data_IF_382052301986
#
_entry.id   IF_382052301986
#
_cell.length_a   1.000
_cell.length_b   1.000
_cell.length_c   1.000
_cell.angle_alpha   90.00
_cell.angle_beta   90.00
_cell.angle_gamma   90.00
#
_symmetry.space_group_name_H-M   'P 1'
#
loop_
_entity.id
_entity.type
_entity.pdbx_description
1 polymer ?
#
# COMPACT_ATOMS: atom_id res chain seq x y z
N UNK A 1 -0.59 -0.94 -2.30
CA UNK A 1 1.29 -0.82 -1.99
C UNK A 1 1.62 -1.51 -1.11
N UNK A 2 2.36 -1.70 -0.94
CA UNK A 2 2.89 -2.86 0.43
C UNK A 2 2.01 -3.42 1.10
N UNK A 3 1.40 -2.24 1.85
CA UNK A 3 0.20 -3.00 3.34
C UNK A 3 -0.66 -4.10 2.68
N UNK A 4 -0.75 -3.75 1.47
CA UNK A 4 -1.89 -5.13 0.68
C UNK A 4 -1.06 -5.92 0.74
N UNK A 5 0.24 -6.10 -0.30
CA UNK A 5 0.89 -7.60 -0.79
C UNK A 5 1.10 -8.21 0.81
N UNK A 6 1.44 -7.74 1.79
CA UNK A 6 2.01 -7.85 3.38
C UNK A 6 0.32 -9.07 4.01
N UNK A 7 -0.36 -8.08 4.11
CA UNK A 7 -1.72 -8.27 4.28
C UNK A 7 -2.18 -9.36 3.78
N UNK A 8 -2.56 -9.35 2.58
CA UNK A 8 -3.05 -10.60 1.69
C UNK A 8 -2.02 -11.78 1.67
N UNK A 9 -0.71 -11.64 1.86
CA UNK A 9 0.11 -12.91 2.10
C UNK A 9 -0.05 -13.24 3.40
N UNK A 10 -0.38 -12.82 4.45
CA UNK A 10 -0.60 -13.18 5.74
C UNK A 10 -1.83 -13.74 5.39
N UNK A 11 -2.89 -13.01 5.12
CA UNK A 11 -4.14 -13.91 5.30
C UNK A 11 -4.39 -15.16 4.05
N UNK A 12 -3.40 -15.31 3.29
CA UNK A 12 -3.68 -16.58 2.17
C UNK A 12 -4.39 -16.64 0.84
N UNK A 13 -4.17 -14.95 0.92
CA UNK A 13 -4.87 -14.62 -0.49
C UNK A 13 -4.13 -14.79 -1.43
N UNK A 14 -2.97 -14.87 -1.49
CA UNK A 14 -1.69 -14.71 -2.41
C UNK A 14 -0.39 -15.74 -1.92
N UNK A 15 0.39 -16.12 -2.33
CA UNK A 15 1.81 -16.25 -2.29
C UNK A 15 2.95 -14.86 -2.35
N UNK A 16 3.27 -14.80 -1.52
CA UNK A 16 4.40 -13.22 -1.70
C UNK A 16 5.30 -13.04 -2.90
N UNK A 17 5.93 -14.37 -2.75
CA UNK A 17 6.72 -14.81 -4.02
C UNK A 17 6.66 -14.63 -5.21
N UNK A 18 5.48 -14.75 -5.46
CA UNK A 18 5.01 -15.32 -7.00
C UNK A 18 4.20 -13.75 -7.06
N UNK A 19 3.99 -12.78 -6.30
CA UNK A 19 3.37 -11.44 -6.54
C UNK A 19 4.31 -10.11 -6.45
N UNK A 20 5.85 -10.30 -5.50
CA UNK A 20 6.42 -9.26 -5.33
C UNK A 20 7.36 -10.11 -5.44
N UNK A 21 8.29 -8.92 -6.18
CA UNK A 21 9.85 -9.23 -7.03
C UNK A 21 10.84 -8.56 -6.09
N UNK A 22 10.21 -7.47 -5.85
CA UNK A 22 11.32 -6.36 -4.62
C UNK A 22 9.87 -5.79 -3.66
N UNK A 23 10.08 -6.31 -2.44
CA UNK A 23 9.77 -5.32 -1.07
C UNK A 23 9.84 -4.25 -1.24
N UNK A 24 8.95 -3.45 -0.47
CA UNK A 24 9.24 -2.04 -0.28
C UNK A 24 10.22 -1.85 0.82
N UNK A 25 11.38 -1.33 0.53
CA UNK A 25 12.18 -0.86 1.26
C UNK A 25 13.57 -1.62 0.84
N UNK A 26 13.23 -2.98 -0.06
CA UNK A 26 14.53 -3.43 -0.68
C UNK A 26 15.62 -2.44 -1.51
N UNK A 27 16.84 -2.58 -1.05
CA UNK A 27 17.88 -1.99 -1.93
C UNK A 27 19.15 -3.07 -1.60
N UNK A 28 20.00 -2.82 -2.81
CA UNK A 28 21.47 -3.30 -2.69
C UNK A 28 22.31 -2.42 -1.95
N UNK A 29 23.47 -2.99 -1.24
CA UNK A 29 24.51 -2.71 -1.03
C UNK A 29 26.18 -3.39 -1.14
N UNK A 30 27.11 -2.93 -1.22
CA UNK A 30 28.26 -2.94 -1.67
C UNK A 30 29.47 -3.83 -0.03
N UNK A 31 28.40 -3.68 1.34
CA UNK A 31 28.54 -4.47 1.88
C UNK A 31 27.40 -5.14 2.80
N UNK A 32 27.62 -5.57 4.00
CA UNK A 32 26.63 -6.78 4.56
C UNK A 32 26.14 -5.50 6.14
N UNK A 33 25.53 -5.79 6.59
CA UNK A 33 24.76 -5.40 8.25
C UNK A 33 23.89 -6.26 8.98
N UNK A 34 24.51 -6.41 10.12
CA UNK A 34 23.34 -7.03 11.02
C UNK A 34 23.04 -5.73 11.72
N UNK A 35 21.92 -5.98 12.49
CA UNK A 35 21.13 -5.22 12.79
C UNK A 35 20.22 -5.64 13.96
N UNK A 36 20.03 -5.32 15.51
CA UNK A 36 19.35 -5.91 15.93
C UNK A 36 18.55 -4.51 17.43
N UNK A 37 17.19 -4.72 17.67
CA UNK A 37 16.79 -3.71 18.27
C UNK A 37 17.46 -4.10 19.86
N UNK A 38 17.58 -2.99 20.57
CA UNK A 38 18.02 -2.78 22.35
C UNK A 38 17.34 -2.39 22.69
N UNK A 39 17.52 -2.45 24.44
CA UNK A 39 16.82 -1.47 25.40
C UNK A 39 15.32 -0.98 24.79
N UNK A 40 14.73 -2.12 24.67
CA UNK A 40 13.54 -1.72 24.48
C UNK A 40 12.21 -1.75 26.00
N UNK A 41 11.50 -0.63 25.81
CA UNK A 41 10.79 0.26 26.83
C UNK A 41 9.33 0.35 26.78
N UNK A 42 8.53 0.06 27.66
CA UNK A 42 7.16 0.84 27.14
C UNK A 42 6.86 1.30 28.43
N UNK A 43 6.72 2.84 28.36
CA UNK A 43 6.85 4.30 28.59
C UNK A 43 5.52 4.46 29.22
N UNK A 44 4.29 3.70 28.47
CA UNK A 44 2.45 4.18 28.87
C UNK A 44 2.81 4.92 27.41
N UNK A 45 2.76 6.53 26.83
CA UNK A 45 2.43 6.80 25.82
C UNK A 45 3.16 6.60 24.97
N UNK A 46 4.47 6.37 25.08
CA UNK A 46 5.86 5.42 23.88
C UNK A 46 5.85 4.29 24.39
N UNK A 47 6.85 4.26 22.95
CA UNK A 47 7.63 2.88 23.62
C UNK A 47 9.06 3.60 23.15
N UNK A 48 10.41 2.94 23.58
CA UNK A 48 11.76 3.76 23.14
C UNK A 48 12.79 2.23 22.95
N UNK A 49 13.38 2.88 21.99
CA UNK A 49 14.69 1.24 21.80
C UNK A 49 15.66 2.18 20.78
N UNK A 50 16.91 1.48 21.26
CA UNK A 50 17.84 1.54 20.59
C UNK A 50 17.80 0.20 19.12
N UNK A 51 18.77 0.44 18.49
CA UNK A 51 18.86 -0.05 17.28
C UNK A 51 20.42 0.09 16.55
N UNK A 52 21.06 -1.41 16.48
CA UNK A 52 22.64 -1.28 16.64
C UNK A 52 22.94 -1.53 15.49
N UNK A 53 23.37 -1.18 14.39
CA UNK A 53 23.87 -1.38 13.33
C UNK A 53 25.35 -1.82 12.76
N UNK A 54 25.66 -2.79 12.76
CA UNK A 54 26.95 -3.20 12.37
C UNK A 54 26.98 -3.58 11.12
N UNK A 55 28.65 -3.00 10.71
CA UNK A 55 29.07 -3.13 9.16
C UNK A 55 30.18 -4.37 9.39
N UNK A 56 29.25 -5.77 9.02
CA UNK A 56 29.50 -6.84 8.77
C UNK A 56 30.77 -8.04 7.79
N UNK A 57 30.45 -6.42 6.48
CA UNK A 57 31.25 -6.82 5.53
C UNK A 57 32.65 -6.45 5.37
N UNK A 58 33.04 -5.86 4.09
CA UNK A 58 34.48 -5.59 4.26
C UNK A 58 34.69 -4.13 3.54
N UNK A 59 33.65 -3.61 2.89
CA UNK A 59 33.83 -1.87 3.01
C UNK A 59 32.95 -0.85 3.36
N UNK A 60 33.30 0.56 3.56
CA UNK A 60 32.34 1.45 4.41
C UNK A 60 30.84 1.59 3.26
N UNK A 61 29.88 1.57 4.04
CA UNK A 61 28.58 1.85 3.73
C UNK A 61 27.91 2.08 4.72
N UNK A 62 26.33 2.59 4.06
CA UNK A 62 25.39 3.25 4.90
C UNK A 62 23.91 2.15 4.61
N UNK A 63 23.25 2.12 5.93
CA UNK A 63 22.47 1.49 5.83
C UNK A 63 21.08 2.20 6.05
N UNK A 64 19.85 1.33 6.23
CA UNK A 64 18.38 2.05 6.62
C UNK A 64 17.63 1.15 8.02
N UNK A 65 17.46 1.50 8.85
CA UNK A 65 16.79 1.40 9.93
C UNK A 65 15.27 1.20 9.36
N UNK A 66 14.43 0.22 9.64
CA UNK A 66 13.08 0.27 9.13
C UNK A 66 12.45 0.12 10.17
N UNK A 67 11.32 0.46 10.67
CA UNK A 67 10.73 0.21 11.96
C UNK A 67 9.14 0.06 11.20
N UNK A 68 8.88 -1.30 11.54
CA UNK A 68 7.12 -1.50 11.18
C UNK A 68 6.65 -1.39 12.73
N UNK A 69 5.27 -1.81 12.85
CA UNK A 69 4.35 -2.53 13.48
C UNK A 69 3.09 -3.11 12.94
N UNK A 70 2.54 -3.97 13.80
CA UNK A 70 1.53 -4.98 13.39
C UNK A 70 0.84 -4.43 14.87
N UNK A 71 -0.62 -4.13 14.63
CA UNK A 71 -1.59 -3.98 15.51
C UNK A 71 -2.90 -4.80 15.74
N UNK A 72 -3.05 -5.31 16.97
CA UNK A 72 -4.17 -6.50 16.86
C UNK A 72 -5.18 -6.50 16.46
N UNK A 73 -5.49 -7.60 15.49
CA UNK A 73 -6.46 -7.51 14.13
C UNK A 73 -7.67 -8.59 15.07
N UNK A 74 -8.96 -8.37 14.80
CA UNK A 74 -10.06 -9.69 14.75
C UNK A 74 -10.64 -9.54 13.63
N UNK A 75 -10.72 -10.83 13.17
CA UNK A 75 -11.60 -10.86 11.95
C UNK A 75 -13.22 -10.32 12.26
N UNK A 76 -13.19 -9.53 11.37
CA UNK A 76 -14.61 -8.61 11.02
C UNK A 76 -14.31 -7.36 12.22
N UNK A 77 -13.40 -6.85 12.59
CA UNK A 77 -12.84 -5.71 13.14
C UNK A 77 -12.53 -4.87 12.65
N UNK A 78 -12.06 -3.54 13.25
CA UNK A 78 -11.28 -2.66 12.45
C UNK A 78 -10.55 -2.91 11.03
N UNK A 79 -10.96 -2.32 10.01
CA UNK A 79 -9.66 -2.97 9.01
C UNK A 79 -8.66 -2.21 9.27
N UNK A 80 -6.92 -3.31 9.11
CA UNK A 80 -6.04 -2.97 9.14
C UNK A 80 -4.33 -3.64 8.85
N UNK A 81 -3.31 -3.51 8.23
CA UNK A 81 -2.86 -4.24 7.47
C UNK A 81 -1.74 -4.73 8.98
N UNK A 82 -1.23 -5.67 7.81
CA UNK A 82 -0.46 -6.71 8.96
C UNK A 82 1.07 -6.29 8.92
N UNK A 83 1.24 -5.26 8.21
CA UNK A 83 2.29 -4.60 8.21
C UNK A 83 2.50 -2.82 8.12
N UNK A 84 3.05 -2.16 8.75
CA UNK A 84 2.88 -0.31 8.43
C UNK A 84 3.98 -0.19 9.01
N UNK A 85 4.75 0.76 8.34
CA UNK A 85 6.21 1.51 8.32
C UNK A 85 5.62 2.75 9.22
N UNK A 86 6.40 2.57 10.35
CA UNK A 86 6.09 3.59 11.55
C UNK A 86 7.13 4.77 11.93
N UNK A 87 8.71 4.46 11.28
CA UNK A 87 9.92 4.85 11.79
C UNK A 87 11.08 4.33 10.67
N UNK A 88 11.74 5.70 10.27
CA UNK A 88 12.73 4.71 9.45
C UNK A 88 14.18 6.02 9.78
N UNK A 89 15.33 5.37 9.66
CA UNK A 89 16.71 6.13 9.96
C UNK A 89 17.85 5.93 8.94
N UNK A 90 18.28 6.40 8.30
CA UNK A 90 19.56 6.39 7.54
C UNK A 90 20.71 6.18 8.43
N UNK A 91 21.76 5.54 8.37
CA UNK A 91 22.86 5.68 8.65
C UNK A 91 23.90 6.56 8.11
N UNK A 92 25.14 6.89 9.30
CA UNK A 92 25.89 7.19 8.22
C UNK A 92 27.09 6.26 7.81
N UNK A 93 28.17 6.60 7.49
CA UNK A 93 28.94 6.06 6.62
C UNK A 93 29.61 4.97 7.97
N UNK A 94 29.45 3.27 8.12
CA UNK A 94 29.83 2.20 8.63
C UNK A 94 31.41 1.64 8.15
N UNK A 95 32.47 2.11 8.81
CA UNK A 95 33.80 1.29 8.02
C UNK A 95 33.40 -0.28 8.76
N UNK A 96 34.12 -0.91 8.18
CA UNK A 96 34.02 -2.27 8.22
C UNK A 96 34.16 -2.92 10.14
N UNK A 97 33.58 -3.54 10.16
CA UNK A 97 33.73 -3.88 11.91
C UNK A 97 33.38 -2.94 12.77
N UNK A 98 33.08 -1.94 12.17
CA UNK A 98 32.55 -0.54 13.13
C UNK A 98 30.89 -0.58 13.25
N UNK A 99 30.11 -0.17 14.29
CA UNK A 99 28.88 0.09 14.54
C UNK A 99 28.67 1.79 15.10
N UNK A 100 27.06 2.14 14.67
CA UNK A 100 25.78 2.69 15.14
C UNK A 100 24.76 2.52 15.52
N UNK A 101 24.36 3.40 16.50
CA UNK A 101 23.48 3.42 17.05
C UNK A 101 22.35 4.37 17.03
N UNK A 102 21.31 3.97 16.60
CA UNK A 102 19.60 4.65 16.20
C UNK A 102 18.73 4.67 17.48
N UNK A 103 18.62 5.84 18.01
CA UNK A 103 17.45 6.04 19.07
C UNK A 103 16.31 5.99 18.40
N UNK A 104 14.88 5.47 18.96
CA UNK A 104 14.11 5.40 18.41
C UNK A 104 13.19 5.58 19.54
N UNK A 105 11.90 7.09 19.33
CA UNK A 105 10.86 6.65 20.13
C UNK A 105 9.76 7.09 19.36
N UNK A 106 8.94 6.03 19.78
CA UNK A 106 7.62 6.06 19.07
C UNK A 106 6.32 6.29 19.69
N UNK A 107 5.38 7.49 19.81
CA UNK A 107 3.90 7.43 20.23
C UNK A 107 3.29 6.71 19.45
N UNK A 108 2.38 6.02 20.83
CA UNK A 108 1.66 5.17 20.54
C UNK A 108 0.38 5.07 19.87
N UNK A 109 0.23 6.71 20.06
CA UNK A 109 -1.19 7.07 19.69
C UNK A 109 -1.37 7.05 17.50
N UNK A 110 0.27 7.32 17.27
CA UNK A 110 0.37 7.34 15.74
C UNK A 110 0.49 5.79 15.17
N UNK A 111 0.33 4.61 15.69
CA UNK A 111 0.05 3.18 15.45
C UNK A 111 -1.64 3.00 15.70
N UNK A 112 -2.21 4.28 15.92
CA UNK A 112 -4.20 4.40 15.88
C UNK A 112 -4.40 3.96 14.53
N UNK A 113 -5.83 3.52 14.07
CA UNK A 113 -6.55 3.06 13.39
C UNK A 113 -7.37 3.67 12.84
N UNK A 114 -8.00 3.75 12.17
CA UNK A 114 -8.97 4.54 11.64
C UNK A 114 -10.23 3.48 11.34
N UNK A 115 -11.09 3.61 12.12
CA UNK A 115 -12.49 3.18 12.69
C UNK A 115 -14.12 3.64 10.94
N UNK A 116 -13.41 3.22 9.83
CA UNK A 116 -14.03 3.78 9.04
C UNK A 116 -15.66 3.52 9.01
N UNK A 117 -15.90 2.40 9.35
CA UNK A 117 -17.35 1.31 9.52
C UNK A 117 -18.08 1.34 10.75
N UNK A 118 -17.72 2.26 11.41
CA UNK A 118 -17.79 2.69 12.95
C UNK A 118 -18.33 1.45 13.72
N UNK A 119 -17.00 0.62 13.80
CA UNK A 119 -16.96 -0.83 14.38
C UNK A 119 -17.48 -0.69 15.77
N UNK A 120 -16.23 1.12 16.11
CA UNK A 120 -16.72 1.22 17.98
C UNK A 120 -17.04 2.22 18.25
N UNK A 121 -16.40 2.98 16.68
CA UNK A 121 -16.68 4.56 16.37
C UNK A 121 -17.66 5.08 15.76
N UNK A 122 -18.87 5.42 16.44
CA UNK A 122 -20.03 5.91 15.39
C UNK A 122 -19.79 7.16 14.89
N UNK A 123 -19.75 6.91 13.24
CA UNK A 123 -19.51 7.70 12.23
C UNK A 123 -18.07 8.06 12.12
N UNK A 124 -17.13 6.79 12.48
CA UNK A 124 -15.79 7.31 12.45
C UNK A 124 -14.87 7.91 13.48
N UNK A 125 -13.63 7.46 13.18
CA UNK A 125 -12.30 7.90 14.19
C UNK A 125 -11.23 6.88 14.15
N UNK A 126 -10.19 7.75 14.61
CA UNK A 126 -9.22 7.01 15.03
C UNK A 126 -9.30 6.66 16.45
N UNK A 127 -9.17 5.24 16.57
CA UNK A 127 -8.95 4.43 17.66
C UNK A 127 -7.63 3.92 17.81
N UNK A 128 -7.23 4.09 18.96
CA UNK A 128 -5.95 2.93 19.34
C UNK A 128 -6.44 1.78 19.93
N UNK A 129 -6.25 0.45 19.59
CA UNK A 129 -7.11 -0.40 20.39
C UNK A 129 -6.83 -1.13 21.24
N UNK A 130 -7.55 -1.69 22.77
CA UNK A 130 -6.45 -2.74 23.46
C UNK A 130 -6.21 -3.97 22.56
N UNK A 131 -5.35 -4.22 22.87
CA UNK A 131 -4.42 -5.48 22.67
C UNK A 131 -2.84 -5.51 22.53
N UNK A 132 -2.51 -6.68 22.07
CA UNK A 132 -0.92 -6.55 22.00
C UNK A 132 -0.60 -6.17 20.41
N UNK A 133 0.24 -4.94 20.47
CA UNK A 133 0.82 -4.97 19.58
C UNK A 133 2.65 -5.18 19.36
N UNK A 134 2.91 -5.46 18.47
CA UNK A 134 4.53 -5.91 17.87
C UNK A 134 4.87 -4.39 17.22
N UNK A 135 6.26 -4.53 17.63
CA UNK A 135 7.06 -3.41 17.16
C UNK A 135 8.36 -4.14 16.37
N UNK A 136 8.50 -4.71 14.92
CA UNK A 136 9.36 -5.23 14.17
C UNK A 136 10.75 -4.36 13.44
N UNK A 137 12.09 -4.87 13.59
CA UNK A 137 12.89 -4.23 13.05
C UNK A 137 12.98 -4.92 11.24
N UNK A 138 12.91 -4.34 10.78
CA UNK A 138 12.90 -5.12 8.85
C UNK A 138 14.07 -4.94 8.51
N UNK A 139 14.56 -5.57 7.04
CA UNK A 139 15.25 -5.09 5.96
C UNK A 139 14.87 -4.63 4.78
N UNK A 140 13.31 -5.11 4.96
CA UNK A 140 12.20 -4.25 3.60
C UNK A 140 10.89 -4.53 4.69
N UNK A 141 9.91 -4.41 3.64
CA UNK A 141 8.74 -4.48 4.35
C UNK A 141 7.86 -6.43 4.54
N UNK A 142 8.75 -7.23 3.85
CA UNK A 142 8.23 -8.44 4.24
C UNK A 142 9.43 -9.16 5.63
N UNK A 143 11.01 -8.63 4.93
CA UNK A 143 11.67 -9.11 6.11
C UNK A 143 11.87 -9.38 7.40
N UNK A 144 11.74 -9.55 8.44
CA UNK A 144 11.50 -9.52 9.51
C UNK A 144 13.10 -9.88 10.25
N UNK A 145 13.74 -9.06 11.38
CA UNK A 145 14.78 -9.56 11.84
C UNK A 145 15.11 -9.33 13.16
N UNK A 146 14.17 -8.92 13.61
CA UNK A 146 13.83 -8.62 15.24
C UNK A 146 12.48 -8.51 15.45
N UNK A 147 11.61 -8.65 16.63
CA UNK A 147 10.55 -8.07 16.85
C UNK A 147 10.31 -7.89 18.63
N UNK A 148 9.53 -6.90 18.95
CA UNK A 148 9.17 -6.77 20.21
C UNK A 148 8.20 -6.34 20.72
N UNK A 149 7.56 -6.58 21.22
CA UNK A 149 5.69 -6.52 21.94
C UNK A 149 5.67 -5.85 23.11
N UNK A 150 4.29 -5.44 22.87
CA UNK A 150 3.66 -4.24 24.36
C UNK A 150 2.62 -4.61 23.87
N UNK A 151 1.84 -4.64 25.04
CA UNK A 151 0.31 -4.35 25.47
C UNK A 151 -0.19 -2.88 25.65
N UNK A 152 -1.44 -2.47 25.37
CA UNK A 152 -2.34 -1.73 25.15
C UNK A 152 -3.69 -2.22 25.69
N UNK A 153 -3.50 -1.69 27.16
CA UNK A 153 -4.76 -2.14 28.35
C UNK A 153 -6.21 -1.96 27.99
N UNK A 154 -6.42 -0.72 27.63
CA UNK A 154 -7.50 -0.41 26.99
C UNK A 154 -7.83 0.41 26.15
N UNK A 155 -9.22 0.48 24.86
CA UNK A 155 -9.19 1.23 23.80
C UNK A 155 -8.97 3.14 23.78
N UNK A 156 -8.23 3.72 23.45
CA UNK A 156 -8.39 4.53 23.33
C UNK A 156 -8.77 5.91 21.92
N UNK A 157 -9.83 6.58 22.40
CA UNK A 157 -10.51 7.40 21.35
C UNK A 157 -10.06 8.20 21.28
N UNK A 158 -9.62 8.93 20.17
CA UNK A 158 -9.18 9.85 19.21
C UNK A 158 -10.39 10.58 18.64
N UNK A 159 -11.54 10.57 18.47
CA UNK A 159 -12.35 10.88 17.55
C UNK A 159 -13.16 11.97 18.07
N UNK A 160 -13.05 12.68 19.18
CA UNK A 160 -13.63 13.48 19.53
C UNK A 160 -12.44 14.85 19.85
N UNK A 161 -10.92 14.38 20.25
CA UNK A 161 -9.89 15.52 20.93
C UNK A 161 -8.98 15.36 19.68
N UNK A 162 -9.16 13.69 18.88
CA UNK A 162 -7.61 14.02 17.78
C UNK A 162 -6.40 13.67 18.54
N UNK A 163 -5.89 12.88 18.23
CA UNK A 163 -4.28 12.52 18.33
C UNK A 163 -3.68 13.80 18.70
N UNK A 164 -2.25 13.55 18.99
CA UNK A 164 -1.49 15.26 19.72
C UNK A 164 -1.17 15.49 17.98
N UNK A 165 -0.30 15.24 17.46
CA UNK A 165 -0.07 15.56 15.72
C UNK A 165 -1.42 15.88 15.11
N UNK A 166 -2.83 15.72 15.68
CA UNK A 166 -3.63 16.21 14.56
C UNK A 166 -4.09 17.64 14.57
N UNK A 167 -4.09 18.36 13.42
CA UNK A 167 -4.36 19.86 13.95
C UNK A 167 -5.66 20.45 14.14
N UNK A 168 -6.55 18.71 12.97
CA UNK A 168 -8.15 18.72 13.30
C UNK A 168 -8.63 17.49 13.23
N UNK A 169 -9.50 17.06 14.23
CA UNK A 169 -9.99 15.79 14.22
C UNK A 169 -10.58 15.34 12.90
N UNK A 170 -9.85 14.49 12.69
CA UNK A 170 -10.50 13.32 11.48
C UNK A 170 -11.27 13.37 11.38
N UNK A 171 -11.79 13.05 10.11
CA UNK A 171 -13.18 13.09 9.39
C UNK A 171 -13.06 12.14 8.57
N UNK A 172 -14.32 11.34 7.96
CA UNK A 172 -14.42 10.66 6.67
C UNK A 172 -14.82 11.65 5.79
N UNK A 173 -13.19 12.03 4.87
CA UNK A 173 -13.92 12.76 3.81
C UNK A 173 -14.48 12.46 2.65
N UNK A 174 -14.80 10.93 2.50
CA UNK A 174 -15.04 9.66 0.81
C UNK A 174 -16.75 9.79 1.62
N UNK A 175 -17.09 10.19 3.30
CA UNK A 175 -18.29 9.30 3.09
C UNK A 175 -19.47 9.95 1.46
N UNK A 176 -19.39 11.21 1.24
CA UNK A 176 -20.39 12.02 0.55
C UNK A 176 -19.84 11.41 -0.75
N UNK A 177 -18.97 10.76 -1.29
CA UNK A 177 -18.57 10.38 -2.48
C UNK A 177 -18.40 8.69 -2.76
N UNK A 178 -19.04 8.01 -1.72
CA UNK A 178 -19.67 6.82 -1.36
C UNK A 178 -20.83 6.66 -2.54
N UNK A 179 -20.87 6.81 -3.36
CA UNK A 179 -22.05 6.74 -3.98
C UNK A 179 -22.09 4.98 -4.89
N UNK A 180 -23.96 4.31 -4.64
CA UNK A 180 -24.21 3.40 -4.79
C UNK A 180 -23.48 1.96 -4.18
N UNK A 181 -23.67 0.95 -4.27
CA UNK A 181 -23.51 0.11 -3.75
C UNK A 181 -21.84 -0.62 -3.45
N UNK A 182 -20.95 0.84 -3.29
CA UNK A 182 -19.23 0.63 -3.20
C UNK A 182 -19.06 -0.44 -1.88
N UNK A 183 -18.19 -1.69 -2.38
CA UNK A 183 -18.01 -2.22 -1.79
C UNK A 183 -16.60 -2.76 -1.06
N UNK A 184 -16.21 -1.56 0.05
CA UNK A 184 -14.65 -2.02 0.53
C UNK A 184 -14.36 -3.02 0.35
N UNK A 185 -12.44 -3.11 0.35
CA UNK A 185 -12.08 -4.51 0.37
C UNK A 185 -12.14 -4.27 1.41
N UNK A 186 -11.84 -5.76 2.09
CA UNK A 186 -11.80 -6.51 3.39
C UNK A 186 -11.12 -6.99 3.61
N UNK A 187 -10.38 -7.47 5.09
CA UNK A 187 -9.62 -8.87 4.54
C UNK A 187 -10.42 -9.75 5.91
N UNK A 188 -11.15 -9.06 6.42
CA UNK A 188 -12.30 -10.47 6.71
C UNK A 188 -12.41 -11.37 5.90
N UNK A 189 -12.48 -12.78 6.50
CA UNK A 189 -12.43 -14.03 6.51
C UNK A 189 -11.16 -14.32 4.98
N UNK A 190 -10.28 -13.73 5.26
CA UNK A 190 -9.07 -13.88 4.13
C UNK A 190 -9.21 -13.54 2.69
N UNK A 191 -9.49 -12.20 3.05
CA UNK A 191 -10.39 -11.43 1.87
C UNK A 191 -11.78 -12.02 0.96
N UNK A 192 -12.70 -12.86 1.76
CA UNK A 192 -13.73 -13.33 0.81
C UNK A 192 -14.63 -12.31 -0.28
N UNK A 193 -14.19 -11.13 -0.05
CA UNK A 193 -15.04 -10.38 -0.80
C UNK A 193 -14.16 -9.76 -1.86
N UNK A 194 -13.04 -10.31 -2.34
CA UNK A 194 -11.84 -9.73 -2.83
C UNK A 194 -11.98 -9.24 -4.56
N UNK A 195 -12.92 -10.53 -4.95
CA UNK A 195 -14.03 -10.48 -6.08
C UNK A 195 -14.47 -9.54 -6.51
N UNK A 196 -15.50 -9.02 -5.67
CA UNK A 196 -16.56 -8.53 -5.75
C UNK A 196 -15.57 -6.95 -5.27
N UNK A 197 -15.00 -6.43 -4.55
CA UNK A 197 -14.30 -5.60 -4.12
C UNK A 197 -13.24 -4.82 -5.01
N UNK A 198 -12.41 -5.78 -6.11
CA UNK A 198 -11.85 -5.44 -6.62
C UNK A 198 -12.37 -5.00 -8.74
N UNK A 199 -13.83 -5.68 -8.65
CA UNK A 199 -14.52 -5.57 -9.72
C UNK A 199 -13.96 -6.70 -10.63
N UNK A 200 -13.55 -7.46 -10.13
CA UNK A 200 -13.20 -9.23 -11.07
C UNK A 200 -15.01 -9.07 -11.53
N UNK A 201 -14.59 -9.25 -13.03
CA UNK A 201 -15.99 -9.57 -13.57
C UNK A 201 -16.02 -11.06 -13.53
N UNK A 202 -17.76 -11.52 -13.44
CA UNK A 202 -17.89 -12.49 -13.67
C UNK A 202 -17.84 -13.35 -14.70
N UNK A 203 -17.40 -15.17 -14.50
CA UNK A 203 -17.44 -15.66 -15.69
C UNK A 203 -17.47 -15.46 -16.95
N UNK A 204 -19.04 -15.25 -17.14
CA UNK A 204 -19.71 -14.51 -18.43
C UNK A 204 -19.72 -13.49 -18.33
N UNK A 205 -19.22 -12.31 -17.87
CA UNK A 205 -19.35 -10.91 -17.84
C UNK A 205 -18.51 -10.60 -19.28
N UNK A 206 -18.03 -11.38 -19.87
CA UNK A 206 -17.24 -11.23 -21.34
C UNK A 206 -18.41 -12.06 -22.43
N UNK A 207 -19.14 -12.54 -22.02
CA UNK A 207 -20.08 -12.90 -23.26
C UNK A 207 -21.25 -12.22 -23.37
N UNK A 208 -20.94 -11.59 -24.58
CA UNK A 208 -21.88 -10.90 -25.06
C UNK A 208 -23.44 -11.95 -25.22
N UNK A 209 -24.26 -10.61 -24.39
CA UNK A 209 -25.81 -11.44 -24.36
C UNK A 209 -26.42 -11.69 -26.10
N UNK A 210 -27.25 -12.25 -25.90
CA UNK A 210 -28.16 -12.66 -27.44
C UNK A 210 -28.99 -11.59 -27.76
N UNK A 211 -29.62 -10.75 -27.21
CA UNK A 211 -29.60 -9.02 -27.30
C UNK A 211 -28.66 -8.48 -27.80
N UNK A 212 -27.50 -8.12 -27.13
CA UNK A 212 -26.47 -6.93 -27.79
C UNK A 212 -25.76 -7.74 -28.67
N UNK A 213 -25.45 -8.89 -28.97
CA UNK A 213 -25.58 -9.23 -30.33
C UNK A 213 -26.11 -9.33 -31.52
N UNK A 214 -27.69 -9.39 -31.47
CA UNK A 214 -28.67 -8.93 -32.02
C UNK A 214 -28.53 -7.26 -32.47
N UNK A 215 -28.26 -6.47 -31.55
CA UNK A 215 -28.47 -4.98 -31.70
C UNK A 215 -27.09 -4.80 -32.59
N UNK A 216 -25.98 -5.28 -32.52
CA UNK A 216 -24.72 -5.53 -32.59
C UNK A 216 -24.68 -5.84 -34.42
N UNK A 217 -25.51 -6.65 -34.66
CA UNK A 217 -25.64 -7.29 -35.95
C UNK A 217 -26.87 -6.66 -36.59
N UNK A 218 -27.70 -6.36 -36.37
CA UNK A 218 -29.04 -5.24 -36.84
C UNK A 218 -28.15 -3.56 -36.81
N UNK A 219 -27.10 -3.65 -36.17
CA UNK A 219 -26.54 -1.62 -36.08
C UNK A 219 -25.08 -1.96 -36.75
N UNK A 220 -24.72 -3.11 -37.52
CA UNK A 220 -23.51 -2.77 -37.86
C UNK A 220 -23.06 -1.44 -38.47
N UNK A 221 -22.58 -1.18 -37.37
CA UNK A 221 -21.83 0.58 -37.53
C UNK A 221 -20.57 -0.01 -39.41
N UNK A 222 -21.30 0.65 -40.32
CA UNK A 222 -20.96 0.15 -41.54
C UNK A 222 -19.23 -0.32 -41.57
N UNK A 223 -19.22 -1.56 -42.11
CA UNK A 223 -18.42 -2.41 -42.32
C UNK A 223 -16.82 -1.01 -43.10
N UNK A 224 -16.10 -0.61 -41.93
CA UNK A 224 -15.09 -0.04 -42.70
C UNK A 224 -14.88 -0.31 -44.22
N UNK A 225 -15.17 0.60 -44.64
CA UNK A 225 -15.21 0.39 -46.50
C UNK A 225 -14.12 0.69 -46.70
N UNK A 226 -13.01 0.17 -46.74
CA UNK A 226 -11.76 0.70 -47.35
C UNK A 226 -11.91 1.43 -48.33
N UNK A 227 -12.44 1.14 -49.22
CA UNK A 227 -12.53 1.39 -50.83
C UNK A 227 -13.57 2.56 -50.98
N UNK A 228 -13.88 3.27 -49.76
CA UNK A 228 -14.34 4.38 -49.44
C UNK A 228 -13.60 5.92 -49.24
N UNK A 229 -12.02 5.02 -48.92
CA UNK A 229 -11.12 6.05 -48.50
C UNK A 229 -10.08 5.70 -49.07
N UNK A 230 -10.21 4.56 -49.87
CA UNK A 230 -8.83 4.24 -50.64
C UNK A 230 -9.30 5.17 -52.31
N UNK A 231 -9.17 5.58 -52.70
CA UNK A 231 -9.10 6.11 -53.91
C UNK A 231 -7.87 5.61 -54.74
N UNK A 232 -8.22 4.73 -55.47
CA UNK A 232 -7.79 3.50 -55.99
C UNK A 232 -7.00 4.86 -57.83
N UNK A 233 -7.73 5.77 -57.39
CA UNK A 233 -7.31 6.91 -58.71
C UNK A 233 -6.15 8.21 -58.46
N UNK A 234 -6.40 8.49 -57.02
CA UNK A 234 -5.24 9.26 -56.79
C UNK A 234 -4.05 8.69 -56.72
N UNK A 235 -3.09 9.32 -57.81
CA UNK A 235 -1.50 9.61 -57.39
C UNK A 235 -1.04 9.53 -56.13
N UNK A 236 -0.21 8.69 -55.45
CA UNK A 236 0.25 9.19 -53.93
C UNK A 236 1.12 10.63 -53.98
N UNK A 237 0.41 11.43 -53.30
CA UNK A 237 1.52 12.78 -53.05
C UNK A 237 3.07 12.17 -53.24
N UNK A 238 3.48 12.82 -53.88
CA UNK A 238 5.44 12.67 -54.41
C UNK A 238 6.06 13.59 -52.87
N UNK A 239 6.85 12.54 -52.20
CA UNK A 239 7.17 13.51 -50.88
C UNK A 239 8.28 14.75 -51.16
N UNK A 240 7.70 15.63 -51.14
CA UNK A 240 8.74 16.68 -50.91
C UNK A 240 8.74 17.50 -52.79
N UNK A 241 7.26 17.25 -53.09
CA UNK A 241 6.41 18.05 -54.19
C UNK A 241 5.85 19.65 -53.68
N UNK A 242 5.99 20.35 -54.37
CA UNK A 242 5.78 21.80 -53.70
C UNK A 242 4.19 21.59 -54.32
N UNK A 243 3.42 21.48 -53.56
CA UNK A 243 1.89 21.62 -53.76
C UNK A 243 1.43 23.13 -53.99
N UNK A 244 2.09 24.11 -53.85
CA UNK A 244 1.96 25.31 -53.64
C UNK A 244 1.03 26.13 -51.94
N UNK A 245 0.89 25.81 -51.49
CA UNK A 245 0.27 25.51 -50.11
C UNK A 245 1.68 26.19 -49.28
N UNK A 246 1.18 27.09 -48.33
CA UNK A 246 2.05 27.09 -47.05
C UNK A 246 1.54 27.05 -45.77
N UNK A 247 2.13 26.95 -44.96
CA UNK A 247 1.81 26.88 -43.52
C UNK A 247 0.85 27.58 -43.18
N UNK A 248 0.43 28.87 -43.55
CA UNK A 248 -0.16 29.89 -43.44
C UNK A 248 -1.94 30.07 -43.99
N UNK A 249 -1.51 28.70 -44.81
CA UNK A 249 -3.07 28.34 -45.67
C UNK A 249 -3.62 27.04 -45.38
N UNK A 250 -3.26 27.23 -43.83
CA UNK A 250 -3.83 25.33 -43.17
C UNK A 250 -4.25 26.15 -42.30
#
# INVERSE_FOLDING_TARGET
GYKFYETAAEEGLIKYEDMVQYPFGYGLSYTTFDKQIENFKDNGDTVTFDVTVENTGSVAGKDVVEIYYTAPYTNGGIEKAAANLIAFEKTDSIEPGESQTKSFTINKEDMASYDSEGIKISGGGYILEAGEYTISLRSDSHTVLSEEKFTVDEDIDYSKDGRSSDKTVATNQFEDYARGDFEQLSREDGFANYDKACGVPEEDAYVMSDETRAAVEENVFGIYDGTKYNNDSDEMPEMGADNGLQLADL
#
